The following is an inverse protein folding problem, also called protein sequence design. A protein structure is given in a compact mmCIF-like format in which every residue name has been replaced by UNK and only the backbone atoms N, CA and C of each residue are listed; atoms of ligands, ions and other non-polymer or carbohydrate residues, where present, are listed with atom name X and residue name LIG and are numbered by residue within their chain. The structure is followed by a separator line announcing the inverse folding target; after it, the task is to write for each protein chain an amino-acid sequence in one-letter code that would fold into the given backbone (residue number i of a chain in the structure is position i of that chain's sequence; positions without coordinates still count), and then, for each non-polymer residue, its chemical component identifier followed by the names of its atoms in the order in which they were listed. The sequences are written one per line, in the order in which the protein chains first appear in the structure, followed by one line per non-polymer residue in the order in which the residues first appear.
data_IF_977947676948
#
_entry.id   IF_977947676948
#
_cell.length_a   1.000
_cell.length_b   1.000
_cell.length_c   1.000
_cell.angle_alpha   90.00
_cell.angle_beta   90.00
_cell.angle_gamma   90.00
#
_symmetry.space_group_name_H-M   'P 1'
#
loop_
_entity.id
_entity.type
_entity.pdbx_description
1 polymer ?
#
# COMPACT_ATOMS: atom_id res chain seq x y z
N UNK A 1 -14.42 57.08 0.90
CA UNK A 1 -13.47 55.90 1.28
C UNK A 1 -13.87 54.89 1.75
N UNK A 2 -14.54 53.77 0.89
CA UNK A 2 -14.96 52.08 2.06
C UNK A 2 -13.95 51.71 0.68
N UNK A 3 -12.73 50.77 1.65
CA UNK A 3 -11.53 49.75 1.35
C UNK A 3 -12.17 49.05 2.18
N UNK A 4 -12.84 48.08 1.91
CA UNK A 4 -12.65 46.34 2.68
C UNK A 4 -13.32 45.08 1.98
N UNK A 5 -12.05 45.06 1.44
CA UNK A 5 -12.03 43.28 1.89
C UNK A 5 -12.73 41.95 0.41
N UNK A 6 -12.15 42.04 -0.65
CA UNK A 6 -12.40 41.25 -1.03
C UNK A 6 -11.94 39.70 -0.50
N UNK A 7 -12.46 39.27 -0.10
CA UNK A 7 -12.22 37.81 0.47
C UNK A 7 -11.63 37.11 -0.63
N UNK A 8 -9.92 36.75 -0.32
CA UNK A 8 -9.66 35.36 -0.71
C UNK A 8 -10.52 34.19 -0.52
N UNK A 9 -10.95 34.07 -1.22
CA UNK A 9 -11.75 32.76 -1.65
C UNK A 9 -10.26 32.12 -2.12
N UNK A 10 -9.38 31.52 -1.59
CA UNK A 10 -8.77 30.36 -1.99
C UNK A 10 -9.41 29.23 -3.17
N UNK A 11 -8.31 30.04 -4.77
CA UNK A 11 -8.77 29.28 -5.93
C UNK A 11 -8.88 27.72 -5.45
N UNK A 12 -10.28 27.13 -5.24
CA UNK A 12 -10.63 26.04 -5.34
C UNK A 12 -9.54 25.25 -6.54
N UNK A 13 -8.86 24.50 -6.82
CA UNK A 13 -8.31 23.94 -7.62
C UNK A 13 -9.20 23.42 -8.84
N UNK A 14 -9.06 23.70 -9.79
CA UNK A 14 -9.65 23.27 -10.71
C UNK A 14 -9.27 21.59 -10.77
N UNK A 15 -9.75 21.10 -9.92
CA UNK A 15 -9.12 19.32 -10.10
C UNK A 15 -9.91 18.68 -10.66
N UNK A 16 -9.88 18.29 -11.93
CA UNK A 16 -10.62 17.49 -12.87
C UNK A 16 -11.05 16.59 -11.89
N UNK A 17 -12.56 16.36 -11.89
CA UNK A 17 -13.20 14.96 -10.72
C UNK A 17 -12.31 13.65 -10.80
N UNK A 18 -11.66 13.41 -11.93
CA UNK A 18 -11.34 12.16 -12.58
C UNK A 18 -10.13 12.26 -13.18
N UNK A 19 -9.03 11.20 -12.68
CA UNK A 19 -7.75 11.23 -13.31
C UNK A 19 -7.77 9.63 -14.07
N UNK A 20 -6.97 9.69 -15.37
CA UNK A 20 -6.79 8.83 -15.96
C UNK A 20 -5.72 7.63 -15.33
N UNK A 21 -5.96 6.41 -15.63
CA UNK A 21 -4.85 5.36 -15.39
C UNK A 21 -5.23 4.28 -16.60
N UNK A 22 -3.79 3.93 -17.28
CA UNK A 22 -3.85 2.94 -18.47
C UNK A 22 -3.53 1.83 -17.58
N UNK A 23 -4.38 0.96 -18.22
CA UNK A 23 -5.00 -0.54 -18.22
C UNK A 23 -3.62 -1.39 -19.21
N UNK A 24 -3.09 -1.97 -18.22
CA UNK A 24 -1.93 -2.88 -18.99
C UNK A 24 -2.34 -4.57 -18.73
N UNK A 25 -1.94 -5.26 -19.87
CA UNK A 25 -2.18 -6.52 -20.22
C UNK A 25 -1.10 -7.30 -19.24
N UNK A 26 -1.18 -8.26 -18.40
CA UNK A 26 -0.24 -8.54 -18.19
C UNK A 26 -0.28 -10.41 -18.88
N UNK A 27 0.98 -10.53 -19.02
CA UNK A 27 2.37 -10.94 -18.53
C UNK A 27 3.10 -9.58 -19.65
N UNK A 28 2.80 -9.13 -21.10
CA UNK A 28 3.65 -8.25 -21.85
C UNK A 28 3.19 -6.81 -21.65
N UNK A 29 2.62 -6.50 -20.43
CA UNK A 29 2.21 -5.09 -20.10
C UNK A 29 2.10 -3.93 -21.56
N UNK A 30 0.95 -4.37 -22.39
CA UNK A 30 0.91 -3.90 -23.00
C UNK A 30 -0.46 -2.84 -23.31
N UNK A 31 -0.24 -1.54 -23.23
CA UNK A 31 -1.40 -0.94 -22.65
C UNK A 31 -2.62 -0.98 -23.63
N UNK A 32 -3.46 -1.22 -23.06
CA UNK A 32 -5.08 -1.77 -23.61
C UNK A 32 -6.18 -0.89 -23.70
N UNK A 33 -6.05 0.07 -22.37
CA UNK A 33 -7.38 1.48 -22.55
C UNK A 33 -6.83 2.00 -21.49
N UNK A 34 -7.57 3.40 -21.28
CA UNK A 34 -7.48 3.95 -20.19
C UNK A 34 -8.93 3.60 -18.85
N UNK A 35 -8.86 3.74 -18.35
CA UNK A 35 -9.51 3.69 -16.86
C UNK A 35 -9.47 4.98 -16.22
N UNK A 36 -10.94 5.57 -15.76
CA UNK A 36 -10.89 6.92 -15.18
C UNK A 36 -11.19 6.49 -13.73
N UNK A 37 -10.16 7.15 -12.36
CA UNK A 37 -10.86 7.01 -11.31
C UNK A 37 -10.89 8.60 -10.62
N UNK A 38 -12.08 8.86 -9.45
CA UNK A 38 -12.03 9.90 -9.17
C UNK A 38 -10.06 10.44 -8.49
N UNK A 39 -10.38 11.80 -8.80
CA UNK A 39 -9.10 12.77 -8.38
C UNK A 39 -8.83 12.44 -6.79
N UNK A 40 -10.11 12.12 -5.89
CA UNK A 40 -10.27 11.91 -4.61
C UNK A 40 -9.34 10.44 -4.05
N UNK A 41 -9.45 9.74 -5.20
CA UNK A 41 -8.58 8.73 -4.79
C UNK A 41 -7.46 7.91 -5.10
N UNK A 42 -6.76 8.84 -6.14
CA UNK A 42 -5.43 8.70 -6.83
C UNK A 42 -4.46 9.97 -6.74
N UNK A 43 -5.29 10.94 -6.28
CA UNK A 43 -4.70 12.50 -6.68
C UNK A 43 -4.38 13.05 -5.53
N UNK A 44 -4.90 13.12 -3.79
CA UNK A 44 -4.79 13.69 -2.92
C UNK A 44 -3.12 13.91 -2.57
N UNK A 45 -3.22 15.28 -1.78
CA UNK A 45 -2.28 15.76 -1.59
C UNK A 45 -1.09 14.77 -0.51
N UNK A 46 0.02 15.03 -0.67
CA UNK A 46 0.77 13.94 0.34
C UNK A 46 0.48 14.53 1.95
N UNK A 47 0.04 14.38 2.76
CA UNK A 47 -0.26 13.96 4.05
C UNK A 47 1.12 13.24 4.94
N UNK A 48 1.99 13.47 5.47
CA UNK A 48 3.14 12.75 5.88
C UNK A 48 3.17 12.41 6.98
N UNK A 49 2.11 13.39 8.00
CA UNK A 49 1.54 13.31 9.51
C UNK A 49 0.55 11.89 9.24
N UNK A 50 -0.36 11.85 8.17
CA UNK A 50 -1.54 10.36 8.24
C UNK A 50 -0.60 9.37 7.93
N UNK A 51 0.20 9.61 7.02
CA UNK A 51 1.28 7.93 6.70
C UNK A 51 1.97 7.81 7.99
N UNK A 52 2.55 8.20 8.40
CA UNK A 52 3.45 8.12 9.61
C UNK A 52 2.52 7.29 10.82
N UNK A 53 1.55 8.49 11.00
CA UNK A 53 0.63 7.63 12.26
C UNK A 53 0.07 6.02 12.00
N UNK A 54 -0.27 5.70 10.76
CA UNK A 54 -0.51 4.54 10.14
C UNK A 54 0.05 3.52 10.11
N UNK A 55 1.62 3.93 9.44
CA UNK A 55 2.26 3.53 9.58
C UNK A 55 3.23 2.84 10.84
N UNK A 56 3.43 3.82 12.28
CA UNK A 56 3.74 3.64 13.52
C UNK A 56 2.56 2.38 14.12
N UNK A 57 0.65 2.72 13.42
CA UNK A 57 -0.34 1.82 13.97
C UNK A 57 0.14 0.49 13.94
N UNK A 58 0.91 0.02 12.48
CA UNK A 58 0.39 -1.30 11.89
C UNK A 58 1.97 -1.62 12.53
N UNK A 59 3.11 -1.13 13.00
CA UNK A 59 4.27 -1.24 13.19
C UNK A 59 3.65 -1.83 14.75
N UNK A 60 3.32 -1.18 15.76
CA UNK A 60 2.79 -1.48 17.09
C UNK A 60 2.10 -2.70 16.77
N UNK A 61 1.08 -2.94 16.30
CA UNK A 61 -0.02 -3.95 15.78
C UNK A 61 0.79 -5.07 15.74
N UNK A 62 1.67 -4.97 14.83
CA UNK A 62 2.78 -6.19 14.89
C UNK A 62 3.84 -6.97 16.14
N UNK A 63 3.46 -5.88 17.10
CA UNK A 63 5.18 -6.46 17.55
C UNK A 63 3.67 -7.65 19.27
N UNK A 64 4.80 -8.65 19.28
CA UNK A 64 4.13 -9.85 20.15
C UNK A 64 4.36 -9.26 21.58
N UNK A 65 5.56 -8.48 21.39
CA UNK A 65 5.33 -7.93 23.06
C UNK A 65 5.81 -8.83 24.15
N UNK A 66 6.86 -10.09 23.94
CA UNK A 66 6.69 -11.22 24.66
C UNK A 66 7.63 -11.18 25.83
N UNK A 67 8.51 -10.21 26.11
CA UNK A 67 9.69 -10.17 26.49
C UNK A 67 9.57 -10.02 28.04
N UNK A 68 10.26 -11.30 28.76
CA UNK A 68 9.87 -11.14 30.14
C UNK A 68 10.59 -11.71 30.60
N UNK A 69 11.12 -10.98 31.98
CA UNK A 69 12.34 -10.92 32.97
C UNK A 69 11.78 -11.22 34.32
N UNK A 70 12.20 -12.10 35.35
CA UNK A 70 12.35 -12.00 36.47
C UNK A 70 12.53 -11.02 37.28
N UNK A 71 11.76 -10.25 38.04
CA UNK A 71 12.02 -9.21 39.22
C UNK A 71 12.22 -9.60 40.89
N UNK A 72 12.38 -8.96 41.73
CA UNK A 72 13.05 -9.07 42.89
C UNK A 72 11.94 -9.97 43.80
N UNK A 73 10.21 -10.16 43.10
CA UNK A 73 9.59 -10.32 43.80
C UNK A 73 9.58 -12.21 43.66
N UNK A 74 10.01 -12.52 42.28
CA UNK A 74 10.07 -13.72 41.72
C UNK A 74 11.61 -14.58 41.86
N UNK A 75 12.52 -13.78 41.89
CA UNK A 75 13.99 -14.20 42.70
C UNK A 75 14.52 -13.13 42.97
N UNK A 76 15.48 -14.00 44.27
CA UNK A 76 16.82 -12.96 44.79
C UNK A 76 17.46 -12.38 43.36
N UNK A 77 17.76 -11.61 43.47
CA UNK A 77 19.07 -10.47 42.74
C UNK A 77 18.22 -10.30 41.35
N UNK A 78 17.20 -10.47 41.30
CA UNK A 78 16.27 -10.36 40.01
C UNK A 78 16.21 -8.49 39.69
N UNK A 79 16.00 -8.18 38.87
CA UNK A 79 15.95 -7.06 37.91
C UNK A 79 15.14 -6.15 38.03
N UNK A 80 15.12 -4.54 38.53
CA UNK A 80 13.94 -4.12 39.13
C UNK A 80 13.60 -3.03 37.69
N UNK A 81 12.44 -2.97 37.96
CA UNK A 81 11.37 -2.65 36.41
C UNK A 81 11.63 -3.73 35.06
N UNK A 82 11.71 -4.75 35.72
CA UNK A 82 12.14 -6.35 34.63
C UNK A 82 10.95 -5.97 33.65
N UNK A 83 11.16 -5.96 32.23
CA UNK A 83 10.04 -5.72 30.86
C UNK A 83 9.05 -7.42 31.40
N UNK A 84 7.68 -7.21 31.57
CA UNK A 84 6.34 -8.22 31.58
C UNK A 84 6.13 -8.58 30.02
N UNK A 85 5.62 -9.59 29.63
CA UNK A 85 4.76 -9.42 28.50
C UNK A 85 3.48 -8.46 28.49
N UNK A 86 3.48 -7.54 27.11
CA UNK A 86 2.74 -6.69 27.07
C UNK A 86 2.27 -6.27 25.83
N UNK A 87 0.72 -5.99 25.85
CA UNK A 87 0.44 -5.75 24.37
C UNK A 87 0.45 -3.98 24.02
N UNK A 88 1.14 -4.11 23.31
CA UNK A 88 1.68 -2.37 22.60
C UNK A 88 0.92 -1.96 20.95
N UNK A 89 -0.45 -2.75 21.07
CA UNK A 89 -1.09 -2.08 20.19
C UNK A 89 -1.45 -0.95 20.15
N UNK A 90 -2.09 -0.02 19.65
CA UNK A 90 -2.70 1.09 19.51
C UNK A 90 -3.64 1.83 18.48
N UNK A 91 -4.18 3.06 19.35
CA UNK A 91 -5.64 2.86 18.57
C UNK A 91 -5.50 3.78 17.24
N UNK A 92 -6.22 3.35 16.71
CA UNK A 92 -5.92 4.22 14.99
C UNK A 92 -7.54 4.35 14.35
N UNK A 93 -8.43 5.71 14.69
CA UNK A 93 -10.00 5.97 13.49
C UNK A 93 -9.59 5.56 12.21
N UNK A 94 -10.61 4.99 12.07
CA UNK A 94 -10.86 3.76 11.03
C UNK A 94 -10.68 4.83 9.71
N UNK A 95 -11.25 5.90 9.75
CA UNK A 95 -11.43 7.43 8.48
C UNK A 95 -10.16 7.30 8.52
N UNK A 96 -9.03 7.91 9.34
CA UNK A 96 -7.68 7.73 9.45
C UNK A 96 -6.87 7.19 8.90
N UNK A 97 -6.93 5.81 8.69
CA UNK A 97 -6.36 4.40 8.28
C UNK A 97 -6.95 4.56 6.59
N UNK A 98 -7.80 4.42 6.19
CA UNK A 98 -8.23 5.07 4.77
C UNK A 98 -8.17 6.08 3.94
N UNK A 99 -7.63 6.92 4.69
CA UNK A 99 -6.99 8.11 3.94
C UNK A 99 -5.69 7.85 4.13
N UNK A 100 -5.04 7.02 4.89
CA UNK A 100 -3.94 7.01 4.91
C UNK A 100 -3.60 5.79 3.16
N UNK A 101 -4.64 5.35 3.34
CA UNK A 101 -3.93 4.18 2.31
C UNK A 101 -4.41 4.90 0.59
N UNK A 102 -5.16 5.80 0.77
CA UNK A 102 -5.87 6.70 -0.18
C UNK A 102 -4.27 7.61 -0.80
N UNK A 103 -3.58 8.24 0.36
CA UNK A 103 -2.56 9.40 0.74
C UNK A 103 -1.21 8.42 -0.27
N UNK A 104 -1.20 7.19 0.57
CA UNK A 104 -0.36 6.45 -0.09
C UNK A 104 -0.03 5.96 -1.60
N UNK A 105 -1.11 5.45 -2.26
CA UNK A 105 -2.08 5.34 -3.51
C UNK A 105 -1.35 6.25 -4.24
N UNK A 106 -2.01 7.70 -4.31
CA UNK A 106 -1.89 9.09 -4.58
C UNK A 106 -0.46 9.24 -5.01
N UNK A 107 0.45 9.24 -3.31
CA UNK A 107 2.11 9.30 -3.50
C UNK A 107 2.82 8.77 -4.52
N UNK A 108 2.43 7.57 -4.72
CA UNK A 108 2.81 6.45 -5.93
C UNK A 108 2.32 6.58 -7.38
N UNK A 109 1.11 6.82 -7.40
CA UNK A 109 0.05 7.61 -8.73
C UNK A 109 1.17 8.76 -9.56
N UNK A 110 1.24 9.76 -8.51
CA UNK A 110 1.70 11.12 -8.84
C UNK A 110 3.20 10.84 -9.35
N UNK A 111 4.19 9.48 -8.89
CA UNK A 111 5.09 8.95 -9.55
C UNK A 111 5.47 8.20 -10.21
N UNK A 112 4.12 8.14 -11.46
CA UNK A 112 4.10 7.08 -11.96
C UNK A 112 4.55 5.34 -11.72
N UNK A 113 4.53 5.43 -10.48
CA UNK A 113 4.57 4.34 -9.72
C UNK A 113 3.72 2.93 -9.65
N UNK A 114 2.42 3.74 -9.94
CA UNK A 114 0.96 2.12 -10.05
C UNK A 114 1.01 2.05 -11.13
N UNK A 115 0.83 0.43 -11.52
CA UNK A 115 0.85 0.11 -12.51
C UNK A 115 -1.09 -0.84 -12.59
N UNK A 116 -1.85 -0.76 -13.08
CA UNK A 116 -3.08 -1.43 -13.31
C UNK A 116 -3.21 -2.46 -14.48
N UNK A 117 -3.52 -3.08 -13.76
CA UNK A 117 -3.67 -4.66 -14.89
C UNK A 117 -5.08 -4.91 -15.21
N UNK A 118 -4.93 -4.55 -16.74
CA UNK A 118 -6.96 -4.72 -17.24
C UNK A 118 -8.08 -6.06 -16.98
N UNK A 119 -7.17 -7.20 -16.26
CA UNK A 119 -8.02 -8.43 -16.21
C UNK A 119 -7.25 -9.18 -14.69
N UNK A 120 -6.03 -9.93 -14.82
CA UNK A 120 -5.92 -10.92 -13.90
C UNK A 120 -4.71 -11.18 -13.69
N UNK A 121 -3.49 -11.50 -12.67
CA UNK A 121 -2.55 -12.41 -12.88
C UNK A 121 -2.13 -13.74 -13.08
N UNK A 122 -2.09 -13.61 -14.56
CA UNK A 122 -2.01 -15.20 -14.89
C UNK A 122 -1.00 -15.51 -15.37
N UNK A 123 -0.14 -16.63 -15.09
CA UNK A 123 1.03 -16.68 -15.83
C UNK A 123 0.79 -18.56 -16.07
N UNK A 124 1.08 -18.53 -16.84
CA UNK A 124 0.69 -20.10 -17.79
C UNK A 124 1.78 -21.38 -17.20
N UNK A 125 3.06 -20.64 -16.19
CA UNK A 125 3.67 -21.87 -15.38
C UNK A 125 3.48 -21.39 -14.02
N UNK A 126 3.57 -22.19 -13.36
CA UNK A 126 3.83 -21.86 -11.81
C UNK A 126 5.32 -21.68 -11.20
N UNK A 127 6.37 -21.79 -12.58
CA UNK A 127 7.49 -21.70 -12.53
C UNK A 127 8.35 -20.07 -12.42
N UNK A 128 9.02 -20.36 -11.19
CA UNK A 128 9.66 -18.92 -10.58
C UNK A 128 10.65 -18.10 -12.09
N UNK A 129 11.13 -19.40 -12.74
CA UNK A 129 11.81 -18.47 -13.86
C UNK A 129 10.89 -17.82 -14.70
N UNK A 130 9.71 -18.36 -14.55
CA UNK A 130 8.87 -17.17 -15.40
C UNK A 130 8.70 -15.74 -15.56
N UNK A 131 8.75 -15.80 -13.69
CA UNK A 131 8.29 -14.34 -12.70
C UNK A 131 9.50 -13.25 -13.05
N UNK A 132 10.86 -14.01 -12.80
CA UNK A 132 12.24 -13.37 -12.95
C UNK A 132 12.14 -12.66 -14.35
N UNK A 133 11.77 -13.82 -15.35
CA UNK A 133 12.26 -12.71 -16.52
C UNK A 133 11.02 -11.77 -16.69
N UNK A 134 9.94 -12.11 -16.02
CA UNK A 134 8.86 -10.34 -16.08
C UNK A 134 9.71 -9.43 -15.27
N UNK A 135 10.23 -9.70 -13.88
CA UNK A 135 10.90 -8.69 -13.32
C UNK A 135 11.87 -7.88 -13.72
N UNK A 136 13.07 -8.48 -14.82
CA UNK A 136 13.46 -8.36 -15.45
C UNK A 136 13.56 -7.69 -16.37
N UNK A 137 12.55 -7.90 -17.28
CA UNK A 137 11.53 -7.28 -18.49
C UNK A 137 11.13 -5.75 -17.96
N UNK A 138 11.51 -5.77 -17.06
CA UNK A 138 10.41 -4.33 -16.85
C UNK A 138 10.74 -3.83 -15.61
N UNK A 139 12.51 -3.87 -14.82
CA UNK A 139 13.34 -3.37 -14.15
C UNK A 139 12.51 -3.39 -12.88
N UNK A 140 11.60 -4.51 -12.28
CA UNK A 140 10.81 -4.49 -11.06
C UNK A 140 11.83 -5.07 -10.07
N UNK A 141 13.25 -5.75 -10.14
CA UNK A 141 14.17 -5.84 -9.48
C UNK A 141 14.07 -4.86 -8.05
N UNK A 142 14.70 -5.47 -7.35
CA UNK A 142 15.02 -5.00 -5.63
C UNK A 142 16.09 -3.92 -5.98
N UNK A 143 17.34 -3.50 -6.85
CA UNK A 143 18.07 -2.48 -7.17
C UNK A 143 16.94 -1.97 -7.08
N UNK A 144 16.04 -1.67 -8.64
CA UNK A 144 14.76 -0.45 -8.46
C UNK A 144 13.67 -0.22 -7.73
N UNK A 145 14.41 -0.85 -6.23
CA UNK A 145 12.67 -0.24 -5.52
C UNK A 145 11.51 -1.69 -5.00
N UNK A 146 11.83 -2.48 -6.07
CA UNK A 146 10.87 -3.80 -5.77
C UNK A 146 9.57 -3.47 -6.37
N UNK A 147 8.79 -4.55 -6.63
CA UNK A 147 7.18 -4.21 -6.76
C UNK A 147 6.40 -4.81 -5.46
N UNK A 148 5.11 -4.28 -5.49
CA UNK A 148 3.79 -4.93 -4.78
C UNK A 148 3.05 -5.39 -5.67
N UNK A 149 2.90 -6.34 -5.36
CA UNK A 149 1.45 -7.60 -6.24
C UNK A 149 0.11 -7.39 -5.49
N UNK A 150 -0.40 -6.45 -6.40
CA UNK A 150 -2.06 -6.77 -5.25
C UNK A 150 -3.15 -7.34 -6.21
N UNK A 151 -3.73 -8.35 -5.56
CA UNK A 151 -4.57 -9.39 -6.18
C UNK A 151 -5.89 -9.03 -5.59
N UNK A 152 -6.98 -9.66 -6.45
CA UNK A 152 -8.71 -9.37 -5.88
C UNK A 152 -8.25 -11.04 -5.36
N UNK A 153 -8.13 -12.18 -5.69
CA UNK A 153 -8.53 -13.39 -5.93
C UNK A 153 -7.20 -14.32 -5.40
N UNK A 154 -7.04 -15.08 -4.53
CA UNK A 154 -5.88 -16.05 -4.67
C UNK A 154 -5.61 -16.99 -6.02
N UNK A 155 -4.73 -17.14 -6.76
CA UNK A 155 -4.45 -17.89 -7.39
C UNK A 155 -2.82 -18.42 -7.32
N UNK A 156 -2.68 -19.70 -7.21
CA UNK A 156 -1.91 -21.29 -7.07
C UNK A 156 -0.77 -20.78 -7.35
N UNK A 157 -1.22 -20.64 -8.97
CA UNK A 157 0.16 -21.03 -10.02
C UNK A 157 0.79 -19.27 -9.68
N UNK A 158 0.50 -18.28 -9.54
CA UNK A 158 1.16 -17.17 -9.32
C UNK A 158 1.66 -16.76 -7.94
N UNK A 159 1.42 -17.42 -6.73
CA UNK A 159 2.17 -17.24 -6.15
C UNK A 159 2.85 -18.35 -5.50
N UNK A 160 2.90 -19.33 -6.15
CA UNK A 160 4.10 -20.29 -6.30
C UNK A 160 5.31 -19.33 -6.73
N UNK A 161 5.47 -18.97 -8.10
CA UNK A 161 6.17 -18.60 -9.11
C UNK A 161 6.54 -17.39 -8.25
N UNK A 162 6.14 -16.66 -7.28
CA UNK A 162 6.50 -15.81 -6.52
C UNK A 162 6.98 -15.38 -5.09
N UNK A 163 7.02 -16.83 -4.22
CA UNK A 163 6.70 -16.90 -2.94
C UNK A 163 7.96 -16.91 -2.54
N UNK A 164 8.70 -17.54 -3.71
CA UNK A 164 10.70 -17.57 -3.06
C UNK A 164 11.53 -16.08 -3.77
N UNK A 165 10.94 -15.45 -4.44
CA UNK A 165 11.06 -13.93 -4.93
C UNK A 165 11.41 -12.63 -3.93
N UNK A 166 11.37 -13.21 -2.53
CA UNK A 166 11.06 -12.16 -1.17
C UNK A 166 11.88 -10.98 -1.38
N UNK A 167 12.91 -10.60 -1.78
CA UNK A 167 13.57 -9.20 -1.48
C UNK A 167 13.00 -8.99 -3.04
N UNK A 168 12.54 -9.28 -4.46
CA UNK A 168 11.83 -8.16 -5.21
C UNK A 168 10.42 -8.17 -5.45
N UNK A 169 9.97 -9.27 -4.74
CA UNK A 169 8.36 -9.05 -4.81
C UNK A 169 7.99 -9.18 -3.30
N UNK A 170 6.62 -8.43 -3.33
CA UNK A 170 5.92 -8.41 -2.24
C UNK A 170 4.33 -9.38 -2.50
N UNK A 171 3.56 -10.13 -2.48
CA UNK A 171 2.41 -10.58 -3.17
C UNK A 171 1.41 -10.12 -2.03
N UNK A 172 0.48 -9.41 -2.39
CA UNK A 172 -0.69 -9.22 -1.21
C UNK A 172 -2.29 -9.28 -1.31
N UNK A 173 -3.08 -9.95 -0.84
CA UNK A 173 -4.70 -9.62 -1.27
C UNK A 173 -4.90 -8.32 -1.09
N UNK A 174 -5.59 -8.07 -1.77
CA UNK A 174 -6.66 -6.65 -1.61
C UNK A 174 -7.03 -6.72 -0.05
N UNK A 175 -7.55 -7.90 0.31
CA UNK A 175 -7.95 -7.34 2.20
C UNK A 175 -7.23 -7.31 2.73
N UNK A 176 -6.07 -7.42 2.26
CA UNK A 176 -4.49 -7.69 3.65
C UNK A 176 -3.69 -6.92 2.98
N UNK A 177 -4.08 -5.99 2.17
CA UNK A 177 -2.78 -4.75 1.79
C UNK A 177 -3.21 -3.70 2.76
N UNK A 178 -1.57 -3.51 3.54
CA UNK A 178 -1.08 -2.83 4.45
C UNK A 178 -0.40 -1.07 4.30
N UNK A 179 -0.75 -0.35 4.73
CA UNK A 179 0.06 0.64 4.06
C UNK A 179 1.65 0.81 4.29
N UNK A 180 1.98 0.04 5.03
CA UNK A 180 3.34 -0.01 5.07
C UNK A 180 3.68 -0.83 3.55
N UNK A 181 3.20 -2.14 3.31
CA UNK A 181 3.29 -2.93 1.73
C UNK A 181 3.36 -1.89 0.82
N UNK A 182 2.07 -0.49 0.37
CA UNK A 182 2.02 0.16 0.13
C UNK A 182 3.40 1.26 -0.19
N UNK A 183 4.12 1.12 0.64
CA UNK A 183 5.06 2.04 1.03
C UNK A 183 6.83 1.21 0.92
N UNK A 184 6.79 0.12 1.02
CA UNK A 184 7.76 -0.51 1.59
C UNK A 184 8.67 -0.94 -0.12
N UNK A 185 7.85 -1.35 -1.18
CA UNK A 185 8.43 -1.19 -2.19
C UNK A 185 8.32 -0.07 -3.49
N UNK A 186 8.86 0.64 -4.58
CA UNK A 186 9.02 1.16 -5.08
C UNK A 186 7.42 1.47 -6.05
N UNK A 187 7.39 0.08 -6.86
CA UNK A 187 5.89 0.22 -7.52
C UNK A 187 4.84 -0.82 -7.00
N UNK A 188 4.05 -0.57 -7.63
CA UNK A 188 2.48 -1.11 -6.81
C UNK A 188 2.03 -1.71 -8.90
N UNK A 189 1.53 -3.30 -8.28
CA UNK A 189 0.88 -3.90 -9.86
C UNK A 189 0.05 -4.28 -8.74
N UNK A 190 -1.35 -3.68 -9.89
CA UNK A 190 -2.64 -3.90 -8.62
C UNK A 190 -3.76 -4.38 -10.13
N UNK A 191 -4.30 -5.33 -9.67
CA UNK A 191 -5.54 -5.52 -10.53
C UNK A 191 -6.98 -4.14 -10.74
N UNK A 192 -7.21 -4.17 -12.16
CA UNK A 192 -8.31 -2.89 -12.21
C UNK A 192 -9.73 -4.06 -11.08
N UNK A 193 -10.06 -4.33 -10.93
CA UNK A 193 -10.93 -5.15 -10.23
C UNK A 193 -10.40 -5.09 -8.64
N UNK A 194 -9.15 -5.18 -8.31
CA UNK A 194 -8.93 -4.91 -7.04
C UNK A 194 -8.73 -2.90 -6.40
N UNK A 195 -7.92 -2.43 -7.92
CA UNK A 195 -7.90 -1.20 -7.53
C UNK A 195 -9.60 -0.76 -7.27
N UNK A 196 -10.16 -1.47 -8.20
CA UNK A 196 -11.84 -0.53 -7.51
C UNK A 196 -12.54 -1.00 -6.51
N UNK A 197 -12.33 -1.69 -6.00
CA UNK A 197 -13.10 -2.48 -4.82
C UNK A 197 -12.10 -1.36 -3.91
N UNK A 198 -10.51 -1.42 -3.85
CA UNK A 198 -10.12 -0.48 -2.75
C UNK A 198 -11.09 1.19 -2.47
N UNK A 199 -11.39 1.53 -3.99
CA UNK A 199 -12.11 2.85 -4.08
C UNK A 199 -13.22 2.55 -3.28
N UNK A 200 -14.00 1.78 -3.38
CA UNK A 200 -15.44 1.57 -2.83
C UNK A 200 -15.06 1.24 -1.42
N UNK A 201 -14.02 0.45 -1.26
CA UNK A 201 -14.00 0.38 0.53
C UNK A 201 -13.27 1.52 1.23
N UNK A 202 -12.47 2.52 1.10
CA UNK A 202 -11.86 3.65 1.40
C UNK A 202 -12.82 4.78 1.50
N UNK A 203 -14.01 4.76 0.31
CA UNK A 203 -14.64 5.78 0.28
C UNK A 203 -15.80 5.82 1.29
N UNK A 204 -15.46 6.22 2.71
CA UNK A 204 -16.63 5.90 3.46
C UNK A 204 -17.20 7.10 4.43
N UNK A 205 -18.39 7.24 4.16
CA UNK A 205 -19.23 8.75 4.40
C UNK A 205 -19.26 9.06 6.11
#
# INVERSE_FOLDING_TARGET
MQITSMSLSCEKYDVFPQVFTTLYSFPNMKPVRFQMFPADFLNLPLRKDILHRAVVYEANSLRQGTACKKNRADVRGGLVHAPKPRDFSTKLPRKVYYLAIRTALSARYKRGQVVVINHTFELPTHKTKAMVNVIKTYDWDHDSGGAVFVMYARRKNFIYSTENLGKHCIIRNVKELSVKDLLMKERIVIERKALEWLEKKTRIE
#
